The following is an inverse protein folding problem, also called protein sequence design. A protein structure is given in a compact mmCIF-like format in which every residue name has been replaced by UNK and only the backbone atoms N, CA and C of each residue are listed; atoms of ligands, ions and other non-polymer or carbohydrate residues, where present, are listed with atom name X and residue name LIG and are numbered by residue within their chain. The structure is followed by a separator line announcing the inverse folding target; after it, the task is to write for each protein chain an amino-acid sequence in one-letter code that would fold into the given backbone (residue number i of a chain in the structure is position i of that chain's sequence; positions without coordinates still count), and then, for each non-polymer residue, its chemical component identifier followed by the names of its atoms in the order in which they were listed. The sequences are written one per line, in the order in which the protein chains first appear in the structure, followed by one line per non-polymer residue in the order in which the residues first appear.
data_IF_646137092019
#
_entry.id   IF_646137092019
#
_cell.length_a   1.000
_cell.length_b   1.000
_cell.length_c   1.000
_cell.angle_alpha   90.00
_cell.angle_beta   90.00
_cell.angle_gamma   90.00
#
_symmetry.space_group_name_H-M   'P 1'
#
loop_
_entity.id
_entity.type
_entity.pdbx_description
1 polymer ?
#
# COMPACT_ATOMS: atom_id res chain seq x y z
N UNK A 1 -5.79 8.32 18.42
CA UNK A 1 -4.95 8.29 17.04
C UNK A 1 -3.75 7.84 17.24
N UNK A 2 -3.69 6.71 16.35
CA UNK A 2 -2.06 6.32 16.09
C UNK A 2 -2.31 4.97 15.51
N UNK A 3 -3.28 4.48 14.68
CA UNK A 3 -2.65 3.05 13.89
C UNK A 3 -2.79 3.35 12.74
N UNK A 4 -2.70 4.32 12.08
CA UNK A 4 -2.64 4.78 10.54
C UNK A 4 -1.17 4.56 9.94
N UNK A 5 -0.34 4.88 11.18
CA UNK A 5 1.00 4.93 10.52
C UNK A 5 2.08 3.84 10.57
N UNK A 6 1.46 2.75 10.91
CA UNK A 6 2.39 1.13 11.38
C UNK A 6 1.86 0.58 9.72
N UNK A 7 1.08 0.54 9.62
CA UNK A 7 0.70 -0.16 7.85
C UNK A 7 1.59 0.37 6.89
N UNK A 8 1.84 1.94 6.93
CA UNK A 8 2.90 2.21 6.18
C UNK A 8 4.29 1.63 5.93
N UNK A 9 4.33 1.84 7.39
CA UNK A 9 6.08 1.40 7.63
C UNK A 9 6.23 0.50 7.49
N UNK A 10 5.23 -0.90 7.84
CA UNK A 10 5.55 -2.38 7.16
C UNK A 10 5.59 -2.56 5.85
N UNK A 11 4.49 -2.05 5.00
CA UNK A 11 4.40 -2.14 3.57
C UNK A 11 5.48 -1.63 2.44
N UNK A 12 6.38 -0.68 3.04
CA UNK A 12 7.13 0.53 2.40
C UNK A 12 8.45 -0.52 2.63
N UNK A 13 8.85 -1.05 3.54
CA UNK A 13 10.28 -1.93 4.00
C UNK A 13 10.16 -3.31 3.54
N UNK A 14 8.96 -3.84 3.24
CA UNK A 14 9.08 -5.03 2.58
C UNK A 14 8.71 -4.75 1.09
N UNK A 15 8.61 -3.56 0.87
CA UNK A 15 8.50 -3.25 -0.72
C UNK A 15 10.29 -3.11 -1.00
N UNK A 16 10.70 -2.14 -0.11
CA UNK A 16 12.22 -1.79 0.31
C UNK A 16 12.85 -2.94 -0.08
N UNK A 17 12.70 -3.84 0.96
CA UNK A 17 13.21 -5.19 0.42
C UNK A 17 13.61 -6.10 -0.78
N UNK A 18 12.03 -6.49 -1.36
CA UNK A 18 11.78 -6.61 -2.26
C UNK A 18 12.63 -6.28 -3.75
N UNK A 19 12.38 -4.84 -3.42
CA UNK A 19 13.23 -4.26 -4.75
C UNK A 19 14.74 -4.05 -4.40
N UNK A 20 15.14 -4.45 -3.48
CA UNK A 20 16.68 -4.42 -3.11
C UNK A 20 17.00 -5.92 -3.45
N UNK A 21 16.62 -6.77 -3.52
CA UNK A 21 16.53 -8.42 -3.90
C UNK A 21 17.01 -8.38 -5.16
N UNK A 22 16.30 -7.61 -6.04
CA UNK A 22 16.08 -7.80 -7.98
C UNK A 22 16.76 -6.43 -8.10
N UNK A 23 17.97 -5.73 -7.53
CA UNK A 23 18.95 -4.20 -7.64
C UNK A 23 17.90 -3.54 -8.19
N UNK A 24 16.40 -3.22 -8.08
CA UNK A 24 16.21 -1.90 -8.54
C UNK A 24 15.82 -0.96 -7.71
N UNK A 25 15.71 0.33 -8.04
CA UNK A 25 15.83 1.24 -6.81
C UNK A 25 14.57 1.21 -6.63
N UNK A 26 13.95 1.29 -5.04
CA UNK A 26 12.78 1.14 -4.47
C UNK A 26 12.06 3.04 -4.98
N UNK A 27 10.79 3.15 -5.69
CA UNK A 27 9.89 4.59 -5.22
C UNK A 27 9.95 5.05 -4.23
N UNK A 28 10.12 5.92 -4.53
CA UNK A 28 10.07 7.06 -3.04
C UNK A 28 8.73 8.14 -2.68
N UNK A 29 8.13 7.11 -3.02
CA UNK A 29 6.16 7.03 -2.73
C UNK A 29 5.34 6.45 -1.95
N UNK A 30 4.49 6.88 -0.62
CA UNK A 30 3.87 6.14 -0.76
C UNK A 30 2.45 5.39 -0.90
N UNK A 31 2.76 5.31 -2.43
CA UNK A 31 1.54 4.66 -3.36
C UNK A 31 1.87 3.83 -3.56
N UNK A 32 0.85 2.86 -3.21
CA UNK A 32 0.96 1.57 -3.16
C UNK A 32 0.55 1.14 -4.80
N UNK A 33 0.15 2.13 -5.74
CA UNK A 33 0.18 1.39 -6.72
C UNK A 33 1.56 1.23 -7.82
N UNK A 34 2.65 2.17 -7.40
CA UNK A 34 3.81 2.54 -7.84
C UNK A 34 4.61 1.11 -7.39
N UNK A 35 4.42 0.79 -5.83
CA UNK A 35 4.91 -0.26 -5.69
C UNK A 35 4.26 -1.76 -6.52
N UNK A 36 2.83 -1.89 -6.44
CA UNK A 36 2.48 -2.86 -7.70
C UNK A 36 3.09 -2.96 -9.02
N UNK A 37 3.48 -1.62 -9.74
CA UNK A 37 4.35 -1.50 -10.56
C UNK A 37 5.47 -2.50 -10.87
N UNK A 38 6.13 -1.65 -9.19
CA UNK A 38 7.33 -2.27 -9.32
C UNK A 38 8.01 -3.31 -9.32
N UNK A 39 6.95 -4.31 -8.43
CA UNK A 39 6.98 -5.73 -7.93
C UNK A 39 6.04 -6.56 -8.81
N UNK A 40 5.34 -6.14 -9.89
CA UNK A 40 4.56 -6.98 -10.87
C UNK A 40 5.78 -8.69 -11.15
N UNK A 41 6.86 -8.06 -11.39
CA UNK A 41 7.53 -9.28 -11.98
C UNK A 41 8.35 -9.95 -11.19
N UNK A 42 8.22 -10.09 -9.44
CA UNK A 42 8.42 -10.69 -8.96
C UNK A 42 6.99 -10.96 -7.85
N UNK A 43 6.37 -10.55 -7.71
CA UNK A 43 5.08 -10.45 -6.85
C UNK A 43 3.41 -10.60 -7.91
N UNK A 44 3.35 -11.01 -8.72
CA UNK A 44 2.46 -10.71 -9.90
C UNK A 44 0.97 -11.09 -8.62
N UNK A 45 0.71 -11.52 -7.83
CA UNK A 45 -0.51 -11.65 -6.53
C UNK A 45 -0.89 -10.31 -6.64
N UNK A 46 0.13 -9.24 -6.74
CA UNK A 46 0.14 -8.02 -5.94
C UNK A 46 -0.31 -7.22 -7.31
N UNK A 47 -0.59 -7.60 -8.83
CA UNK A 47 -1.24 -6.95 -9.44
C UNK A 47 -2.40 -6.86 -9.38
N UNK A 48 -3.34 -8.15 -8.78
CA UNK A 48 -4.70 -8.71 -8.98
C UNK A 48 -4.78 -7.35 -7.54
N UNK A 49 -4.29 -6.42 -6.75
CA UNK A 49 -4.54 -5.56 -6.00
C UNK A 49 -4.27 -3.93 -6.39
N UNK A 50 -4.16 -3.95 -7.80
CA UNK A 50 -4.25 -2.54 -8.85
C UNK A 50 -4.85 -1.56 -8.59
N UNK A 51 -6.41 -2.52 -8.88
CA UNK A 51 -6.95 -1.46 -9.09
C UNK A 51 -7.62 -1.16 -7.55
N UNK A 52 -7.28 -1.67 -6.35
CA UNK A 52 -7.86 -1.78 -4.86
C UNK A 52 -6.64 -0.85 -4.78
N UNK A 53 -5.41 -0.16 -4.62
CA UNK A 53 -4.05 0.05 -4.33
C UNK A 53 -4.22 1.91 -4.31
N UNK A 54 -5.08 2.36 -5.01
CA UNK A 54 -5.04 3.72 -4.80
C UNK A 54 -6.00 4.36 -4.01
N UNK A 55 -6.75 3.30 -3.53
CA UNK A 55 -7.89 3.53 -2.01
C UNK A 55 -6.97 4.01 -0.84
N UNK A 56 -5.90 3.52 -0.51
CA UNK A 56 -5.41 4.22 0.74
C UNK A 56 -4.54 5.14 0.54
N UNK A 57 -4.37 5.47 -0.61
CA UNK A 57 -3.84 7.16 -0.70
C UNK A 57 -4.78 7.91 -0.93
N UNK A 58 -5.57 7.73 -1.59
CA UNK A 58 -6.85 8.44 -1.72
C UNK A 58 -7.41 9.16 -0.15
N UNK A 59 -7.60 7.78 0.69
CA UNK A 59 -8.18 8.35 1.62
C UNK A 59 -7.31 8.69 2.48
N UNK A 60 -5.97 8.44 2.44
CA UNK A 60 -5.20 9.37 3.51
C UNK A 60 -4.88 10.64 2.96
N UNK A 61 -4.90 11.33 1.69
CA UNK A 61 -4.89 12.67 1.16
C UNK A 61 -5.90 13.18 1.85
N UNK A 62 -7.10 12.74 1.55
CA UNK A 62 -8.48 13.40 2.02
C UNK A 62 -8.25 13.74 3.27
N UNK A 63 -8.12 12.52 4.09
CA UNK A 63 -8.19 12.80 5.78
C UNK A 63 -7.40 13.95 5.98
N UNK A 64 -6.15 13.76 5.20
CA UNK A 64 -5.08 14.95 5.74
C UNK A 64 -5.24 16.35 5.36
N UNK A 65 -6.01 16.61 4.56
CA UNK A 65 -6.71 17.95 4.09
C UNK A 65 -7.94 18.18 3.94
N UNK A 66 -8.82 17.20 4.34
CA UNK A 66 -9.98 17.23 5.14
C UNK A 66 -10.94 17.74 4.26
N UNK A 67 -11.22 17.71 2.63
CA UNK A 67 -12.16 18.21 2.40
C UNK A 67 -13.44 18.10 2.97
N UNK A 68 -14.31 19.25 3.27
CA UNK A 68 -15.46 18.86 3.91
C UNK A 68 -16.46 18.54 2.57
N UNK A 69 -15.85 18.29 1.51
CA UNK A 69 -17.22 18.08 0.40
C UNK A 69 -17.39 16.39 0.28
N UNK A 70 -16.48 16.02 0.81
CA UNK A 70 -16.18 14.31 0.21
C UNK A 70 -16.70 13.57 1.73
N UNK A 71 -18.07 13.02 1.91
CA UNK A 71 -18.23 12.76 3.19
C UNK A 71 -17.75 11.16 3.33
N UNK A 72 -16.86 10.66 4.10
CA UNK A 72 -16.34 9.53 4.14
C UNK A 72 -16.69 9.03 5.42
N UNK A 73 -17.24 7.19 4.90
CA UNK A 73 -17.62 6.73 6.26
C UNK A 73 -16.64 5.76 7.06
N UNK A 74 -17.19 5.48 8.56
CA UNK A 74 -16.19 4.56 9.30
C UNK A 74 -15.97 2.95 8.32
N UNK A 75 -16.78 2.77 7.32
CA UNK A 75 -16.60 1.80 6.40
C UNK A 75 -15.11 1.83 5.59
N UNK A 76 -15.39 2.93 5.29
CA UNK A 76 -14.29 3.61 3.85
C UNK A 76 -12.83 3.46 4.87
N UNK A 77 -12.73 3.88 5.70
CA UNK A 77 -11.33 3.96 6.35
C UNK A 77 -11.20 2.63 7.13
N UNK A 78 -11.78 1.19 7.42
CA UNK A 78 -12.11 -0.31 7.51
C UNK A 78 -11.42 -0.60 5.90
N UNK A 79 -11.78 -0.13 5.06
CA UNK A 79 -11.92 -0.73 3.41
C UNK A 79 -10.08 -0.27 3.07
N UNK A 80 -10.15 0.55 3.31
CA UNK A 80 -8.41 1.37 2.83
C UNK A 80 -7.35 0.29 4.16
N UNK A 81 -7.64 -0.04 5.38
CA UNK A 81 -6.96 -0.42 6.20
C UNK A 81 -6.79 -1.94 5.64
N UNK A 82 -8.17 -2.33 5.51
CA UNK A 82 -7.81 -3.80 5.20
C UNK A 82 -6.93 -4.22 3.99
N UNK A 83 -7.20 -3.09 2.92
CA UNK A 83 -6.32 -3.28 1.42
C UNK A 83 -4.95 -2.69 1.55
N UNK A 84 -4.25 -2.24 2.64
CA UNK A 84 -3.07 -2.01 3.11
C UNK A 84 -2.46 -3.15 3.69
N UNK A 85 -3.34 -4.12 4.68
CA UNK A 85 -2.88 -4.83 5.56
C UNK A 85 -2.78 -6.36 4.54
N UNK A 86 -3.78 -6.44 3.67
CA UNK A 86 -3.67 -7.36 2.80
C UNK A 86 -2.49 -7.15 1.72
N UNK A 87 -2.19 -6.13 1.60
CA UNK A 87 -1.29 -5.80 0.45
C UNK A 87 0.47 -5.91 1.31
N UNK A 88 0.41 -5.84 2.58
CA UNK A 88 1.56 -6.56 3.07
C UNK A 88 1.88 -7.69 3.84
N UNK A 89 0.70 -8.77 3.52
CA UNK A 89 0.65 -10.21 3.97
C UNK A 89 1.24 -10.55 2.29
N UNK A 90 0.80 -9.62 1.13
CA UNK A 90 1.71 -10.49 -0.10
C UNK A 90 3.07 -10.25 -0.11
N UNK A 91 3.46 -8.96 0.17
CA UNK A 91 5.11 -8.48 0.18
C UNK A 91 5.56 -9.68 1.04
N UNK A 92 5.09 -10.09 2.41
CA UNK A 92 5.81 -10.66 3.49
C UNK A 92 5.97 -12.24 2.75
N UNK A 93 4.59 -12.74 2.18
CA UNK A 93 5.18 -14.25 1.17
C UNK A 93 5.61 -14.21 0.57
N UNK A 94 5.99 -13.44 -0.32
CA UNK A 94 7.04 -13.14 -1.60
C UNK A 94 8.47 -12.93 -1.19
N UNK A 95 8.77 -12.55 0.11
CA UNK A 95 9.74 -12.59 0.91
C UNK A 95 10.34 -13.68 1.30
N UNK A 96 9.55 -14.83 1.76
CA UNK A 96 9.69 -15.72 2.44
C UNK A 96 9.90 -17.44 0.79
N UNK A 97 9.66 -16.99 -0.23
CA UNK A 97 9.32 -17.78 -1.14
C UNK A 97 11.07 -17.91 -2.24
#
# INVERSE_FOLDING_TARGET
MGEDSHCDGTNEQGVKALTSRQGNEVPRSHDLRRYVDVLDPVAPELARMADAADRPARYALEVRYRDPAVPWTPDDAKAAVTIARRFGDLILASLRA
#
